data_IF_097614680694
#
_entry.id   IF_097614680694
#
_cell.length_a   1.000
_cell.length_b   1.000
_cell.length_c   1.000
_cell.angle_alpha   90.00
_cell.angle_beta   90.00
_cell.angle_gamma   90.00
#
_symmetry.space_group_name_H-M   'P 1'
#
loop_
_entity.id
_entity.type
_entity.pdbx_description
1 polymer ?
#
# COMPACT_ATOMS: atom_id res chain seq x y z
N UNK A 1 3.14 12.82 -0.18
CA UNK A 1 3.78 11.67 -1.15
C UNK A 1 3.52 10.21 -0.57
N UNK A 2 2.30 9.55 -0.73
CA UNK A 2 2.25 8.19 -0.78
C UNK A 2 2.72 7.07 -0.92
N UNK A 3 3.20 5.89 -0.86
CA UNK A 3 3.78 5.16 -1.95
C UNK A 3 3.24 4.01 -0.88
N UNK A 4 2.71 2.80 -2.07
CA UNK A 4 2.47 1.67 -1.03
C UNK A 4 2.66 0.98 -2.48
N UNK A 5 3.23 -0.48 -1.06
CA UNK A 5 4.15 -1.31 -1.81
C UNK A 5 2.81 -3.02 -1.30
N UNK A 6 2.81 -3.43 -2.22
CA UNK A 6 1.97 -4.58 -1.88
C UNK A 6 2.87 -5.87 -2.13
N UNK A 7 3.01 -6.80 -1.20
CA UNK A 7 3.57 -8.00 -1.43
C UNK A 7 2.58 -9.36 -1.20
N UNK A 8 2.09 -10.58 -2.24
CA UNK A 8 1.51 -11.74 -2.23
C UNK A 8 2.07 -12.89 -2.66
N UNK A 9 1.75 -13.92 -2.51
CA UNK A 9 1.93 -15.15 -2.67
C UNK A 9 0.39 -15.75 -3.51
N UNK A 10 -0.33 -15.01 -4.11
CA UNK A 10 -1.65 -14.96 -4.64
C UNK A 10 -0.91 -14.98 -6.22
N UNK A 11 -1.72 -16.21 -7.27
CA UNK A 11 -0.99 -16.03 -8.67
C UNK A 11 -2.30 -15.23 -9.49
N UNK A 12 -3.63 -15.04 -8.41
CA UNK A 12 -4.42 -14.27 -9.33
C UNK A 12 -4.28 -12.86 -9.15
N UNK A 13 -4.86 -12.12 -9.81
CA UNK A 13 -4.77 -10.70 -10.12
C UNK A 13 -3.95 -10.29 -11.38
N UNK A 14 -4.44 -9.25 -12.07
CA UNK A 14 -3.74 -7.72 -13.06
C UNK A 14 -2.76 -7.36 -12.67
N UNK A 15 -1.57 -7.31 -13.01
CA UNK A 15 -0.54 -6.53 -11.99
C UNK A 15 -0.48 -4.85 -12.53
N UNK A 16 -0.80 -4.54 -13.51
CA UNK A 16 -0.99 -3.59 -14.05
C UNK A 16 -2.42 -2.16 -13.65
N UNK A 17 -3.40 -3.41 -13.59
CA UNK A 17 -4.89 -3.13 -12.93
C UNK A 17 -4.47 -2.81 -11.60
N UNK A 18 -4.27 -3.49 -10.90
CA UNK A 18 -3.61 -3.30 -9.19
C UNK A 18 -2.81 -2.21 -9.20
N UNK A 19 -1.64 -1.87 -9.75
CA UNK A 19 -0.90 -0.78 -9.53
C UNK A 19 -1.74 0.76 -9.99
N UNK A 20 -2.80 1.23 -11.04
CA UNK A 20 -3.59 2.32 -10.85
C UNK A 20 -4.38 1.99 -9.56
N UNK A 21 -5.33 0.68 -9.71
CA UNK A 21 -6.46 0.97 -8.71
C UNK A 21 -5.95 1.10 -7.30
N UNK A 22 -5.07 0.98 -6.99
CA UNK A 22 -4.37 1.29 -5.64
C UNK A 22 -3.43 2.49 -5.45
N UNK A 23 -3.18 2.84 -6.77
CA UNK A 23 -2.83 4.36 -6.68
C UNK A 23 -4.30 5.45 -6.41
N UNK A 24 -5.01 4.92 -6.88
CA UNK A 24 -6.32 5.48 -6.26
C UNK A 24 -6.79 5.15 -5.35
N UNK A 25 -7.09 4.23 -4.72
CA UNK A 25 -7.31 3.74 -3.33
C UNK A 25 -6.60 4.62 -2.20
N UNK A 26 -5.59 4.96 -2.05
CA UNK A 26 -4.13 5.68 -1.79
C UNK A 26 -4.12 6.96 -1.56
N UNK A 27 -4.29 7.27 -3.07
CA UNK A 27 -5.09 9.07 -2.92
C UNK A 27 -6.09 9.55 -2.33
N UNK A 28 -7.08 9.07 -3.12
CA UNK A 28 -8.70 9.08 -2.62
C UNK A 28 -8.58 8.92 -0.93
N UNK A 29 -8.30 7.96 0.23
CA UNK A 29 -7.85 7.69 1.12
C UNK A 29 -7.08 8.69 1.76
N UNK A 30 -6.27 9.13 1.53
CA UNK A 30 -5.76 10.46 2.09
C UNK A 30 -5.50 11.98 1.81
N UNK A 31 -6.53 11.67 0.87
CA UNK A 31 -7.16 13.53 0.24
C UNK A 31 -5.65 14.01 -0.65
N UNK A 32 -5.05 13.25 -1.53
CA UNK A 32 -3.62 13.12 -1.96
C UNK A 32 -3.76 13.34 -3.64
N UNK A 33 -3.04 13.69 -4.29
CA UNK A 33 -2.93 14.09 -5.83
C UNK A 33 -2.88 12.49 -6.07
N UNK A 34 -3.23 12.02 -6.88
CA UNK A 34 -2.46 10.85 -7.96
C UNK A 34 -1.45 11.03 -8.45
N UNK A 35 -0.95 11.94 -9.24
CA UNK A 35 0.25 12.70 -9.20
C UNK A 35 1.23 12.70 -8.71
N UNK A 36 1.09 12.17 -7.14
CA UNK A 36 2.53 12.21 -6.00
C UNK A 36 2.18 10.92 -5.18
N UNK A 37 1.47 9.52 -5.88
CA UNK A 37 1.61 9.11 -5.47
C UNK A 37 1.99 7.76 -6.27
N UNK A 38 2.26 6.95 -5.68
CA UNK A 38 3.38 5.61 -6.42
C UNK A 38 3.05 4.33 -5.84
N UNK A 39 2.82 3.47 -6.77
CA UNK A 39 2.46 1.73 -6.25
C UNK A 39 3.17 0.73 -6.91
N UNK A 40 3.66 -0.39 -5.92
CA UNK A 40 4.57 -1.19 -6.38
C UNK A 40 3.62 -2.57 -5.81
N UNK A 41 4.04 -3.67 -6.81
CA UNK A 41 3.00 -4.89 -6.39
C UNK A 41 4.39 -6.12 -6.93
N UNK A 42 4.68 -7.12 -5.71
CA UNK A 42 5.64 -8.04 -5.79
C UNK A 42 5.01 -9.26 -5.61
N UNK A 43 5.30 -10.56 -6.34
CA UNK A 43 5.06 -12.02 -6.20
C UNK A 43 5.89 -12.69 -5.61
N UNK A 44 5.58 -13.64 -4.46
CA UNK A 44 6.67 -14.47 -4.44
C UNK A 44 6.26 -15.11 -3.19
N UNK A 45 7.27 -15.76 -2.40
CA UNK A 45 6.62 -16.92 -1.19
C UNK A 45 6.14 -15.68 -0.31
N UNK A 46 5.05 -16.25 0.38
CA UNK A 46 4.57 -15.64 1.69
C UNK A 46 3.43 -16.90 2.70
N UNK A 47 4.16 -16.75 3.96
CA UNK A 47 3.82 -17.46 4.59
C UNK A 47 2.80 -16.77 5.78
N UNK A 48 1.64 -17.05 5.94
CA UNK A 48 1.10 -16.28 7.17
C UNK A 48 0.46 -16.68 7.99
N UNK A 49 0.38 -16.70 9.27
CA UNK A 49 0.14 -16.99 10.16
C UNK A 49 0.49 -18.52 10.42
N UNK A 50 1.71 -18.72 9.73
CA UNK A 50 2.23 -20.32 9.48
C UNK A 50 1.24 -21.37 8.56
N UNK A 51 0.82 -20.44 7.65
CA UNK A 51 -0.28 -21.41 6.51
C UNK A 51 0.35 -20.31 5.27
N UNK A 52 0.71 -21.63 4.01
CA UNK A 52 1.28 -20.98 3.13
C UNK A 52 -0.27 -20.55 2.19
N UNK A 53 -1.53 -20.52 2.31
CA UNK A 53 -3.02 -20.19 2.21
C UNK A 53 -2.22 -18.99 1.14
N UNK A 54 -3.22 -18.52 0.34
CA UNK A 54 -3.06 -17.10 -0.38
C UNK A 54 -3.52 -15.79 0.78
N UNK A 55 -2.55 -15.10 1.07
CA UNK A 55 -2.38 -13.29 1.38
C UNK A 55 -1.78 -12.18 0.93
N UNK A 56 -1.81 -11.36 1.81
CA UNK A 56 -1.01 -9.99 0.88
C UNK A 56 -0.57 -9.13 2.60
N UNK A 57 0.61 -8.76 1.76
CA UNK A 57 1.15 -7.53 2.79
C UNK A 57 1.07 -6.09 2.55
N UNK A 58 0.10 -5.27 2.86
CA UNK A 58 0.75 -4.01 2.05
C UNK A 58 0.99 -2.90 2.82
N UNK A 59 1.91 -2.28 2.61
CA UNK A 59 3.01 -1.12 4.00
C UNK A 59 2.61 -0.17 2.85
N UNK A 60 1.93 1.04 3.12
CA UNK A 60 2.09 2.62 2.82
C UNK A 60 3.21 3.34 3.47
N UNK A 61 3.71 4.05 3.04
CA UNK A 61 4.20 5.23 3.17
C UNK A 61 3.93 6.59 2.84
N UNK A 62 3.70 7.20 3.54
CA UNK A 62 3.82 9.08 3.83
C UNK A 62 4.64 9.83 4.66
N UNK A 63 4.95 11.05 3.67
CA UNK A 63 5.40 12.44 4.51
C UNK A 63 4.89 12.89 5.55
N UNK A 64 3.18 12.90 4.97
CA UNK A 64 2.26 13.94 5.94
C UNK A 64 1.87 12.81 6.91
N UNK A 65 2.21 13.35 8.32
CA UNK A 65 0.79 12.72 9.12
C UNK A 65 -0.58 11.98 8.72
N UNK A 66 -0.78 10.78 9.08
CA UNK A 66 -2.50 10.27 8.73
C UNK A 66 -3.09 10.15 10.19
N UNK A 67 -4.41 10.89 10.19
CA UNK A 67 -5.15 11.05 11.33
C UNK A 67 -5.35 8.62 11.54
N UNK A 68 -6.11 8.75 12.94
CA UNK A 68 -6.78 8.01 13.20
C UNK A 68 -7.78 7.05 11.89
N UNK A 69 -8.52 8.20 11.59
CA UNK A 69 -10.18 8.21 10.52
C UNK A 69 -9.45 7.58 9.26
N UNK A 70 -8.28 8.53 8.99
CA UNK A 70 -7.74 8.23 7.35
C UNK A 70 -6.90 6.61 7.46
N UNK A 71 -6.63 6.49 8.56
CA UNK A 71 -5.71 5.08 8.86
C UNK A 71 -6.59 4.10 8.84
N UNK A 72 -8.33 4.17 9.73
CA UNK A 72 -9.05 3.09 9.45
C UNK A 72 -10.06 3.10 7.73
N UNK A 73 -9.76 4.43 7.08
CA UNK A 73 -10.71 4.12 5.76
C UNK A 73 -9.32 3.58 4.90
N UNK A 74 -8.18 3.69 4.91
CA UNK A 74 -7.15 3.40 4.10
C UNK A 74 -7.00 1.81 4.68
N UNK A 75 -7.06 1.23 5.77
CA UNK A 75 -7.00 -0.40 5.96
C UNK A 75 -8.25 -1.12 5.45
N UNK A 76 -9.34 -0.40 5.19
CA UNK A 76 -10.44 -1.34 5.15
C UNK A 76 -10.38 -1.31 3.46
N UNK A 77 -10.21 -0.15 2.88
CA UNK A 77 -10.20 0.36 1.46
C UNK A 77 -9.35 -0.73 1.14
N UNK A 78 -8.26 -1.13 1.58
CA UNK A 78 -6.94 -1.69 0.67
C UNK A 78 -7.46 -3.13 1.25
N UNK A 79 -7.94 -3.58 2.34
CA UNK A 79 -8.43 -4.86 2.60
C UNK A 79 -9.35 -5.05 1.14
N UNK A 80 -10.35 -4.53 1.23
CA UNK A 80 -11.07 -5.28 0.26
C UNK A 80 -10.62 -5.21 -1.18
N UNK A 81 -9.84 -3.97 -1.56
CA UNK A 81 -9.54 -4.02 -3.14
C UNK A 81 -8.44 -5.23 -3.30
N UNK A 82 -7.89 -5.32 -1.97
CA UNK A 82 -6.43 -6.23 -2.04
C UNK A 82 -7.47 -8.16 -2.10
N UNK A 83 -8.20 -8.35 -1.32
CA UNK A 83 -9.24 -9.19 -1.69
C UNK A 83 -9.88 -9.26 -3.12
N UNK A 84 -10.48 -8.33 -3.71
CA UNK A 84 -10.91 -8.47 -5.05
C UNK A 84 -9.89 -8.45 -6.14
N UNK A 85 -8.64 -8.34 -6.03
CA UNK A 85 -7.81 -7.86 -6.79
C UNK A 85 -6.57 -9.51 -7.09
N UNK A 86 -6.58 -10.14 -6.00
CA UNK A 86 -5.58 -10.88 -6.02
C UNK A 86 -6.44 -12.44 -5.20
N UNK A 87 -7.26 -12.04 -4.97
CA UNK A 87 -8.60 -13.27 -4.34
C UNK A 87 -8.01 -13.62 -2.71
N UNK A 88 -7.54 -12.91 -2.23
CA UNK A 88 -6.83 -13.03 -0.96
C UNK A 88 -7.97 -12.47 0.26
N UNK A 89 -8.07 -13.39 0.68
CA UNK A 89 -9.61 -13.71 2.09
C UNK A 89 -8.37 -12.39 3.11
N UNK A 90 -9.82 -11.50 3.56
CA UNK A 90 -9.41 -10.33 4.06
C UNK A 90 -9.06 -10.42 5.45
N UNK A 91 -8.82 -11.50 6.34
CA UNK A 91 -8.36 -12.55 7.31
C UNK A 91 -7.13 -12.60 7.29
N UNK A 92 -6.87 -12.45 6.02
CA UNK A 92 -4.81 -12.88 5.52
C UNK A 92 -4.59 -11.96 5.25
N UNK A 93 -5.07 -10.73 5.54
CA UNK A 93 -4.47 -8.93 4.76
C UNK A 93 -3.77 -8.50 5.71
N UNK A 94 -2.44 -8.39 5.84
CA UNK A 94 -1.94 -6.93 6.57
C UNK A 94 -1.83 -5.54 6.01
N UNK A 95 -2.20 -4.38 6.79
CA UNK A 95 -2.19 -2.93 6.27
C UNK A 95 -1.35 -2.79 7.19
N UNK A 96 0.34 -1.90 6.83
CA UNK A 96 1.16 -1.40 7.31
C UNK A 96 0.77 0.13 7.28
N UNK A 97 0.94 1.05 7.59
CA UNK A 97 1.08 2.67 7.80
C UNK A 97 2.20 2.56 8.89
N UNK A 98 2.76 4.06 7.53
CA UNK A 98 4.10 4.70 8.39
C UNK A 98 4.46 5.95 7.89
N UNK A 99 4.44 6.73 8.82
CA UNK A 99 5.14 7.95 8.66
C UNK A 99 6.43 7.93 8.76
N UNK A 100 6.76 8.54 7.46
CA UNK A 100 8.47 9.24 7.27
C UNK A 100 8.73 10.37 7.12
N UNK A 101 9.66 10.93 8.45
CA UNK A 101 10.14 12.42 8.31
C UNK A 101 10.66 13.14 7.05
N UNK A 102 10.79 13.71 7.08
CA UNK A 102 11.01 14.85 5.51
C UNK A 102 13.01 14.74 5.09
N UNK A 103 13.32 14.65 6.13
CA UNK A 103 14.99 13.95 6.00
C UNK A 103 15.14 13.01 6.76
N UNK A 104 13.93 12.11 6.10
CA UNK A 104 14.66 9.76 5.47
C UNK A 104 13.78 9.94 4.52
N UNK A 105 13.10 11.14 3.55
CA UNK A 105 13.02 10.65 2.45
C UNK A 105 13.71 11.27 1.48
N UNK A 106 14.29 11.15 0.57
CA UNK A 106 15.03 11.65 -0.66
C UNK A 106 14.60 10.83 -2.13
N UNK A 107 15.00 12.06 -2.85
CA UNK A 107 14.73 11.77 -4.67
C UNK A 107 16.65 12.25 -4.90
N UNK A 108 16.79 11.85 -6.36
CA UNK A 108 17.93 12.13 -6.96
C UNK A 108 18.38 13.24 -6.45
N UNK A 109 18.00 14.40 -6.27
CA UNK A 109 18.61 15.71 -5.57
C UNK A 109 18.48 16.53 -4.59
N UNK A 110 18.13 15.19 -3.19
CA UNK A 110 18.45 15.34 -2.02
C UNK A 110 17.20 14.60 -1.30
N UNK A 111 17.14 15.47 0.24
CA UNK A 111 15.97 14.95 1.05
C UNK A 111 14.71 15.83 0.85
N UNK A 112 13.46 15.25 0.85
CA UNK A 112 12.31 16.31 1.03
C UNK A 112 12.36 17.32 2.40
N UNK A 113 13.56 17.79 2.84
CA UNK A 113 13.45 18.81 4.30
C UNK A 113 14.90 19.66 3.26
N UNK A 114 15.06 19.04 2.10
CA UNK A 114 15.94 20.25 1.47
C UNK A 114 14.83 21.27 0.64
N UNK A 115 14.13 21.54 0.62
CA UNK A 115 13.27 21.87 -0.01
C UNK A 115 11.65 22.10 0.88
#
# INVERSE_FOLDING_TARGET
MPYIDVHTNSESGDTEQALDRLIGAVADALGKPRTITSSAVSRGPLRFKDSGDPAAWAHVWSLEPITDDQARKLTQDLATLLSELFGVPADRIWVVISGVPRNRWGTATGLMSDR
#
